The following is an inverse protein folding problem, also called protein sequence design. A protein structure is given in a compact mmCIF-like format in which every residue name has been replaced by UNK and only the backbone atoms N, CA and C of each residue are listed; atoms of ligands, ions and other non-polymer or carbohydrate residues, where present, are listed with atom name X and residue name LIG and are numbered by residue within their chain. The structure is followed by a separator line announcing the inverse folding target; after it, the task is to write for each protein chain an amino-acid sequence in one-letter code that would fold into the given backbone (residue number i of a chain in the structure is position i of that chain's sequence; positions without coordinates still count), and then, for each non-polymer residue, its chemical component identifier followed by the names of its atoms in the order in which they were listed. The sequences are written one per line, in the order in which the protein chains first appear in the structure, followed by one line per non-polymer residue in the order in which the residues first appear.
data_IF_702119156917
#
_entry.id   IF_702119156917
#
_cell.length_a   1.000
_cell.length_b   1.000
_cell.length_c   1.000
_cell.angle_alpha   90.00
_cell.angle_beta   90.00
_cell.angle_gamma   90.00
#
_symmetry.space_group_name_H-M   'P 1'
#
loop_
_entity.id
_entity.type
_entity.pdbx_description
1 polymer ?
#
# COMPACT_ATOMS: atom_id res chain seq x y z
N UNK A 1 -8.84 0.09 20.96
CA UNK A 1 -8.46 0.00 19.74
C UNK A 1 -7.00 0.58 20.51
N UNK A 2 -5.88 -0.10 21.14
CA UNK A 2 -4.45 -0.05 21.50
C UNK A 2 -3.62 0.47 20.43
N UNK A 3 -3.56 1.82 20.64
CA UNK A 3 -2.77 2.54 19.71
C UNK A 3 -0.95 2.37 20.88
N UNK A 4 -0.36 1.16 20.86
CA UNK A 4 1.13 1.43 20.86
C UNK A 4 1.59 0.18 19.92
N UNK A 5 1.93 0.42 18.80
CA UNK A 5 3.30 0.44 18.24
C UNK A 5 3.45 0.71 16.76
N UNK A 6 3.44 2.29 16.87
CA UNK A 6 4.19 2.90 15.18
C UNK A 6 4.77 4.09 15.73
N UNK A 7 5.49 4.16 16.09
CA UNK A 7 6.02 5.75 16.65
C UNK A 7 7.24 6.03 15.46
N UNK A 8 7.96 5.56 14.85
CA UNK A 8 9.29 5.16 13.97
C UNK A 8 9.23 5.73 12.48
N UNK A 9 7.98 6.41 12.05
CA UNK A 9 7.31 6.98 10.96
C UNK A 9 7.81 8.40 10.92
N UNK A 10 7.62 9.09 11.34
CA UNK A 10 7.71 10.42 11.37
C UNK A 10 8.94 11.20 11.72
N UNK A 11 9.23 12.18 10.94
CA UNK A 11 10.72 12.53 10.96
C UNK A 11 11.06 12.72 12.89
N UNK A 12 11.92 11.99 12.84
CA UNK A 12 12.46 12.84 14.58
C UNK A 12 12.56 14.47 14.82
N UNK A 13 11.85 14.81 15.11
CA UNK A 13 12.24 16.50 15.30
C UNK A 13 11.27 17.61 15.55
N UNK A 14 10.46 17.36 15.48
CA UNK A 14 8.85 18.50 15.31
C UNK A 14 7.74 18.46 16.00
N UNK A 15 7.38 19.05 16.26
CA UNK A 15 5.73 19.35 16.83
C UNK A 15 4.54 18.72 16.29
N UNK A 16 4.33 18.33 14.87
CA UNK A 16 3.79 17.04 14.15
C UNK A 16 3.55 15.80 15.12
N UNK A 17 4.61 15.37 16.10
CA UNK A 17 4.74 13.89 16.97
C UNK A 17 3.55 14.46 17.66
N UNK A 18 3.84 15.15 18.52
CA UNK A 18 2.94 16.05 19.58
C UNK A 18 1.93 16.14 19.23
N UNK A 19 1.44 17.07 18.05
CA UNK A 19 0.09 17.28 17.56
C UNK A 19 -1.06 15.82 17.38
N UNK A 20 -0.28 14.70 16.46
CA UNK A 20 -0.65 13.61 15.92
C UNK A 20 -0.90 12.82 17.15
N UNK A 21 -0.45 12.89 18.22
CA UNK A 21 -0.35 12.05 19.69
C UNK A 21 -1.66 13.20 20.61
N UNK A 22 -1.72 14.07 19.92
CA UNK A 22 -3.03 15.00 20.70
C UNK A 22 -4.30 14.34 20.91
N UNK A 23 -5.17 13.96 22.05
CA UNK A 23 -6.37 13.52 22.02
C UNK A 23 -7.14 14.22 21.15
N UNK A 24 -7.89 15.22 21.02
CA UNK A 24 -8.24 15.93 20.03
C UNK A 24 -7.98 15.31 18.47
N UNK A 25 -7.10 15.26 18.10
CA UNK A 25 -6.53 14.51 16.83
C UNK A 25 -7.41 13.23 16.75
N UNK A 26 -6.87 12.42 17.48
CA UNK A 26 -7.00 10.84 17.86
C UNK A 26 -8.72 11.07 17.43
N UNK A 27 -8.91 11.92 18.48
CA UNK A 27 -11.07 11.82 18.14
C UNK A 27 -11.35 11.91 16.94
N UNK A 28 -10.99 13.32 16.67
CA UNK A 28 -11.30 13.77 15.13
C UNK A 28 -11.35 12.45 13.95
N UNK A 29 -10.12 11.58 14.04
CA UNK A 29 -10.19 10.35 13.31
C UNK A 29 -10.90 9.62 13.58
N UNK A 30 -11.40 9.07 14.81
CA UNK A 30 -12.13 8.28 15.29
C UNK A 30 -13.09 8.70 14.76
N UNK A 31 -14.01 9.92 14.71
CA UNK A 31 -14.81 10.53 14.65
C UNK A 31 -15.15 10.03 12.72
N UNK A 32 -14.28 10.65 12.15
CA UNK A 32 -14.69 10.09 10.23
C UNK A 32 -14.62 9.25 10.47
N UNK A 33 -14.11 7.99 10.94
CA UNK A 33 -14.40 6.43 10.92
C UNK A 33 -15.53 5.64 11.13
N UNK A 34 -15.99 6.11 12.74
CA UNK A 34 -17.36 5.65 12.85
C UNK A 34 -18.03 6.26 11.82
N UNK A 35 -18.21 7.53 11.41
CA UNK A 35 -19.41 8.22 10.29
C UNK A 35 -18.99 7.27 8.91
N UNK A 36 -18.07 6.98 8.51
CA UNK A 36 -17.67 6.17 6.92
C UNK A 36 -18.18 5.04 7.90
N UNK A 37 -17.80 4.22 8.49
CA UNK A 37 -18.31 3.02 9.11
C UNK A 37 -19.86 2.83 8.82
N UNK A 38 -20.86 3.67 9.39
CA UNK A 38 -22.10 4.01 9.24
C UNK A 38 -22.36 4.78 8.31
N UNK A 39 -21.76 5.29 7.41
CA UNK A 39 -22.31 5.48 5.37
C UNK A 39 -22.09 4.17 4.58
N UNK A 40 -20.90 3.37 5.06
CA UNK A 40 -20.97 2.10 4.39
C UNK A 40 -20.74 1.12 4.99
N UNK A 41 -21.94 0.48 5.90
CA UNK A 41 -22.09 -0.47 6.59
C UNK A 41 -21.93 -2.36 6.25
N UNK A 42 -21.30 -1.86 4.36
CA UNK A 42 -21.43 -3.42 3.91
C UNK A 42 -19.44 -3.61 3.88
N UNK A 43 -19.01 -2.21 3.73
CA UNK A 43 -17.32 -2.47 4.43
C UNK A 43 -16.92 -2.03 5.63
N UNK A 44 -17.84 -1.17 7.09
CA UNK A 44 -17.70 -0.63 7.82
C UNK A 44 -16.47 -0.11 8.42
N UNK A 45 -15.18 -0.15 9.47
CA UNK A 45 -13.94 -0.42 9.59
C UNK A 45 -13.20 -1.40 9.02
N UNK A 46 -12.18 -1.37 8.50
CA UNK A 46 -11.40 -2.25 8.00
C UNK A 46 -9.62 -1.73 8.66
N UNK A 47 -8.77 -3.11 8.88
CA UNK A 47 -7.79 -2.68 9.56
C UNK A 47 -6.98 -2.06 8.31
N UNK A 48 -6.06 -0.59 8.67
CA UNK A 48 -5.16 -0.04 7.50
C UNK A 48 -6.18 1.63 7.42
N UNK A 49 -7.58 1.61 7.31
CA UNK A 49 -8.22 2.97 7.22
C UNK A 49 -7.60 3.90 8.45
N UNK A 50 -7.18 3.52 9.68
CA UNK A 50 -7.12 4.36 10.45
C UNK A 50 -5.59 5.23 9.83
N UNK A 51 -4.58 4.67 9.50
CA UNK A 51 -3.67 5.27 8.57
C UNK A 51 -3.76 6.44 7.62
N UNK A 52 -4.73 5.41 6.83
CA UNK A 52 -5.73 6.33 5.89
C UNK A 52 -6.12 8.01 5.91
N UNK A 53 -6.91 7.72 7.30
CA UNK A 53 -7.72 8.76 7.53
C UNK A 53 -6.90 9.78 8.60
N UNK A 54 -5.94 8.81 9.10
CA UNK A 54 -4.88 9.83 9.80
C UNK A 54 -4.08 10.62 9.11
N UNK A 55 -3.50 9.91 8.16
CA UNK A 55 -2.93 10.95 7.21
C UNK A 55 -3.30 11.93 6.59
N UNK A 56 -4.72 11.49 5.78
CA UNK A 56 -5.60 12.65 5.36
C UNK A 56 -5.84 13.78 6.09
N UNK A 57 -6.19 13.33 7.25
CA UNK A 57 -6.51 14.34 8.84
C UNK A 57 -5.59 15.58 8.57
N UNK A 58 -4.28 15.20 8.89
CA UNK A 58 -2.96 15.97 8.68
C UNK A 58 -3.14 16.76 7.32
N UNK A 59 -3.11 16.09 6.90
CA UNK A 59 -2.94 17.64 5.26
C UNK A 59 -3.82 18.57 5.37
N UNK A 60 -5.41 17.80 5.52
CA UNK A 60 -6.69 18.79 5.02
C UNK A 60 -7.47 19.46 6.59
N UNK A 61 -6.20 19.43 7.51
CA UNK A 61 -7.03 20.04 8.82
C UNK A 61 -8.53 19.60 8.99
N UNK A 62 -9.19 19.30 8.04
CA UNK A 62 -10.72 19.03 8.04
C UNK A 62 -11.30 17.85 7.98
N UNK A 63 -12.47 17.59 9.06
CA UNK A 63 -13.03 16.28 9.03
C UNK A 63 -13.90 16.18 8.13
N UNK A 64 -14.62 17.09 7.56
CA UNK A 64 -15.41 16.67 6.56
C UNK A 64 -14.92 16.09 5.37
N UNK A 65 -13.72 16.88 4.47
CA UNK A 65 -13.07 17.03 3.34
C UNK A 65 -12.24 15.85 4.06
N UNK A 66 -11.59 14.85 4.53
CA UNK A 66 -11.04 14.14 5.36
C UNK A 66 -12.10 12.88 4.71
N UNK A 67 -13.48 13.13 5.14
CA UNK A 67 -14.29 12.28 4.88
C UNK A 67 -14.72 12.03 3.63
N UNK A 68 -14.50 12.80 3.06
CA UNK A 68 -14.91 12.85 1.41
C UNK A 68 -13.84 11.76 0.70
N UNK A 69 -12.81 12.55 1.08
CA UNK A 69 -11.26 11.85 0.08
C UNK A 69 -11.51 10.38 0.72
N UNK A 70 -11.50 9.67 2.06
CA UNK A 70 -11.59 8.29 2.26
C UNK A 70 -12.91 7.92 1.63
N UNK A 71 -13.99 8.09 1.64
CA UNK A 71 -14.69 7.30 0.52
C UNK A 71 -14.14 7.47 -1.03
N UNK A 72 -13.72 8.63 -0.98
CA UNK A 72 -13.46 8.21 -2.71
C UNK A 72 -12.21 7.21 -3.05
N UNK A 73 -11.17 7.28 -2.13
CA UNK A 73 -10.67 6.18 -1.84
C UNK A 73 -10.51 5.01 -1.94
N UNK A 74 -12.03 4.45 -1.24
CA UNK A 74 -12.18 3.39 -1.05
C UNK A 74 -13.22 2.82 -1.79
N UNK A 75 -14.43 3.58 -1.98
CA UNK A 75 -15.22 3.59 -3.01
C UNK A 75 -15.11 3.67 -4.49
N UNK A 76 -14.17 4.51 -4.93
CA UNK A 76 -13.75 4.64 -6.33
C UNK A 76 -12.73 4.04 -6.74
N UNK A 77 -11.38 4.51 -6.44
CA UNK A 77 -10.22 4.03 -6.64
C UNK A 77 -9.61 2.91 -6.03
N UNK A 78 -10.09 1.81 -4.80
CA UNK A 78 -9.82 0.49 -4.54
C UNK A 78 -11.07 -0.01 -4.70
N UNK A 79 -11.84 -0.35 -5.20
CA UNK A 79 -13.00 -1.52 -4.86
C UNK A 79 -12.71 -2.46 -4.53
N UNK A 80 -12.78 -3.00 -3.05
CA UNK A 80 -13.35 -4.52 -2.74
C UNK A 80 -11.88 -4.57 -2.18
N UNK A 81 -10.95 -3.76 -1.77
CA UNK A 81 -10.01 -3.72 -1.40
C UNK A 81 -10.38 -3.75 0.41
N UNK A 82 -11.63 -3.59 1.22
CA UNK A 82 -11.52 -3.33 2.72
C UNK A 82 -12.91 -3.78 2.61
N UNK A 83 -13.41 -4.64 1.43
CA UNK A 83 -14.54 -5.98 1.81
C UNK A 83 -13.91 -6.56 2.71
N UNK A 84 -15.05 -7.31 3.52
CA UNK A 84 -14.84 -8.35 4.38
C UNK A 84 -14.17 -9.66 3.60
N UNK A 85 -14.22 -10.06 2.32
CA UNK A 85 -13.03 -10.96 1.99
C UNK A 85 -11.71 -10.48 1.59
N UNK A 86 -11.70 -8.90 1.12
CA UNK A 86 -10.57 -8.18 0.73
C UNK A 86 -10.32 -8.65 -0.91
N UNK A 87 -10.76 -9.11 -1.63
CA UNK A 87 -11.20 -9.49 -2.58
C UNK A 87 -10.52 -8.94 -3.90
N UNK A 88 -10.66 -7.39 -3.84
CA UNK A 88 -9.69 -6.51 -4.69
C UNK A 88 -8.30 -6.23 -4.25
N UNK A 89 -7.60 -6.50 -3.18
CA UNK A 89 -6.32 -6.34 -1.98
C UNK A 89 -5.85 -7.76 -2.59
N UNK A 90 -6.43 -8.89 -2.59
CA UNK A 90 -5.71 -9.98 -2.90
C UNK A 90 -5.69 -10.08 -4.32
N UNK A 91 -6.17 -9.86 -5.29
CA UNK A 91 -6.60 -9.84 -6.36
C UNK A 91 -4.78 -8.58 -7.31
N UNK A 92 -4.90 -7.59 -6.37
CA UNK A 92 -3.86 -6.68 -6.53
C UNK A 92 -2.82 -7.43 -5.95
N UNK A 93 -2.51 -7.93 -5.10
CA UNK A 93 -1.71 -8.75 -4.26
C UNK A 93 -0.72 -9.81 -5.67
N UNK A 94 -1.43 -11.00 -6.53
CA UNK A 94 -1.62 -11.67 -7.15
C UNK A 94 -0.63 -11.13 -8.82
N UNK A 95 -1.55 -9.82 -8.82
CA UNK A 95 -1.10 -9.12 -10.25
C UNK A 95 0.24 -8.27 -9.84
N UNK A 96 0.13 -8.04 -8.77
CA UNK A 96 1.84 -7.59 -8.20
C UNK A 96 2.82 -8.72 -8.38
N UNK A 97 2.72 -9.94 -8.27
CA UNK A 97 3.22 -11.09 -8.09
C UNK A 97 3.41 -11.20 -9.66
N UNK A 98 2.49 -11.44 -10.52
CA UNK A 98 2.43 -11.56 -11.68
C UNK A 98 3.35 -10.26 -12.71
N UNK A 99 3.20 -9.26 -12.11
CA UNK A 99 3.68 -8.41 -12.87
C UNK A 99 5.54 -7.91 -12.45
N UNK A 100 5.84 -8.95 -11.37
CA UNK A 100 7.04 -8.92 -11.19
C UNK A 100 7.70 -9.96 -11.63
N UNK A 101 6.95 -11.10 -12.42
CA UNK A 101 7.09 -12.41 -12.86
C UNK A 101 7.26 -12.11 -14.46
N UNK A 102 6.86 -11.24 -14.95
CA UNK A 102 7.09 -10.87 -16.10
C UNK A 102 8.42 -9.84 -16.14
N UNK A 103 8.85 -9.15 -15.59
CA UNK A 103 9.34 -7.68 -15.34
C UNK A 103 10.87 -8.60 -14.53
N UNK A 104 10.67 -8.93 -13.47
CA UNK A 104 11.87 -9.50 -12.73
C UNK A 104 11.83 -10.87 -12.60
N UNK A 105 12.37 -12.08 -13.32
CA UNK A 105 11.47 -13.04 -13.19
C UNK A 105 12.56 -14.00 -12.65
N UNK A 106 13.68 -13.15 -11.90
CA UNK A 106 15.02 -13.98 -11.31
C UNK A 106 14.62 -13.27 -9.59
N UNK A 107 13.93 -12.01 -9.44
CA UNK A 107 13.38 -11.47 -8.26
C UNK A 107 12.30 -12.67 -8.21
N UNK A 108 11.72 -13.06 -8.41
CA UNK A 108 10.11 -13.83 -9.06
C UNK A 108 10.70 -15.50 -8.31
N UNK A 109 11.62 -16.05 -9.08
CA UNK A 109 12.39 -16.99 -8.42
C UNK A 109 13.20 -17.38 -7.15
N UNK A 110 13.59 -16.16 -7.18
CA UNK A 110 14.49 -16.08 -5.84
C UNK A 110 13.24 -16.31 -4.62
N UNK A 111 12.12 -15.46 -4.79
CA UNK A 111 11.59 -15.31 -3.93
C UNK A 111 10.82 -16.88 -3.72
N UNK A 112 10.54 -17.51 -4.77
CA UNK A 112 9.76 -18.82 -4.84
C UNK A 112 10.49 -19.54 -4.00
N UNK A 113 11.76 -19.45 -4.45
CA UNK A 113 12.48 -20.91 -3.85
C UNK A 113 13.24 -20.47 -1.98
N UNK A 114 13.19 -19.32 -1.78
CA UNK A 114 13.36 -19.11 -0.85
C UNK A 114 11.63 -19.33 0.39
N UNK A 115 10.59 -19.89 -0.38
CA UNK A 115 9.34 -19.72 -0.09
C UNK A 115 8.62 -18.52 0.45
N UNK A 116 9.03 -17.32 0.11
CA UNK A 116 8.31 -16.32 0.66
C UNK A 116 7.44 -15.67 0.22
N UNK A 117 6.10 -15.90 0.54
CA UNK A 117 5.06 -15.37 -0.37
C UNK A 117 4.89 -14.28 -0.45
N UNK A 118 4.34 -13.66 -1.69
CA UNK A 118 4.14 -12.07 -1.25
C UNK A 118 2.90 -11.62 -0.75
N UNK A 119 2.14 -11.70 -0.23
CA UNK A 119 1.58 -11.38 0.59
C UNK A 119 1.73 -10.50 2.26
N UNK A 120 2.56 -11.65 2.41
CA UNK A 120 3.81 -11.46 4.20
C UNK A 120 4.17 -9.53 3.81
N UNK A 121 4.68 -9.17 2.35
CA UNK A 121 5.60 -7.86 2.50
C UNK A 121 4.53 -6.86 2.06
N UNK A 122 3.92 -7.78 0.33
CA UNK A 122 2.73 -6.51 -0.07
C UNK A 122 1.48 -5.86 0.62
N UNK A 123 1.01 -6.98 1.32
CA UNK A 123 -0.15 -6.95 2.17
C UNK A 123 -0.60 -5.65 2.51
N UNK A 124 0.59 -4.59 3.56
CA UNK A 124 0.86 -3.48 3.85
C UNK A 124 1.23 -2.42 3.04
N UNK A 125 1.71 -2.70 1.83
CA UNK A 125 2.08 -1.75 0.88
C UNK A 125 0.76 -1.27 0.35
N UNK A 126 -0.34 -2.52 0.26
CA UNK A 126 -1.24 -2.26 -0.92
C UNK A 126 -2.81 -1.41 0.03
N UNK A 127 -2.83 -1.99 1.64
CA UNK A 127 -3.52 -1.92 2.22
C UNK A 127 -3.81 -0.31 2.93
N UNK A 128 -2.60 0.06 3.35
CA UNK A 128 -2.20 1.48 3.69
C UNK A 128 -1.62 2.39 3.02
N UNK A 129 -2.02 1.99 1.49
CA UNK A 129 -1.24 2.84 0.57
C UNK A 129 0.22 3.82 0.81
N UNK A 130 1.12 2.40 1.40
CA UNK A 130 2.40 3.01 1.89
C UNK A 130 2.65 3.70 2.87
N UNK A 131 1.50 4.31 3.23
CA UNK A 131 1.35 5.32 4.68
C UNK A 131 2.16 5.11 5.65
N UNK A 132 2.01 3.36 6.09
CA UNK A 132 2.96 3.02 7.19
C UNK A 132 4.63 2.13 6.68
N UNK A 133 5.44 2.40 5.50
CA UNK A 133 6.01 2.14 5.21
C UNK A 133 6.99 3.04 4.47
N UNK A 134 6.92 4.18 3.88
CA UNK A 134 7.37 4.89 3.16
C UNK A 134 7.16 6.65 4.12
N UNK A 135 8.05 6.93 4.33
CA UNK A 135 8.26 8.28 4.50
C UNK A 135 6.67 9.21 4.06
N UNK A 136 6.99 10.02 5.05
CA UNK A 136 5.05 10.82 4.85
C UNK A 136 5.25 11.92 3.69
N UNK A 137 6.20 12.61 3.41
CA UNK A 137 6.22 13.39 2.11
C UNK A 137 6.13 12.37 0.81
N UNK A 138 7.19 11.16 0.84
CA UNK A 138 7.16 10.43 -0.30
C UNK A 138 5.46 10.03 -0.72
N UNK A 139 5.11 9.75 0.33
CA UNK A 139 3.76 9.15 0.47
C UNK A 139 2.65 9.99 0.29
N UNK A 140 2.95 11.59 0.76
CA UNK A 140 1.83 12.45 0.04
C UNK A 140 2.21 12.57 -1.45
N UNK A 141 3.07 12.44 -2.01
CA UNK A 141 3.47 12.58 -3.17
C UNK A 141 2.85 11.23 -4.24
N UNK A 142 3.20 10.49 -3.50
CA UNK A 142 2.59 9.39 -4.47
C UNK A 142 1.07 9.33 -4.53
N UNK A 143 0.20 10.21 -3.08
CA UNK A 143 -1.14 9.85 -3.19
C UNK A 143 -1.72 11.20 -4.38
N UNK A 144 -1.02 12.10 -4.69
CA UNK A 144 -1.72 13.26 -5.32
C UNK A 144 -1.47 12.38 -6.97
N UNK A 145 -0.43 11.20 -7.04
CA UNK A 145 -1.05 10.63 -8.55
C UNK A 145 -1.73 9.63 -7.99
N UNK A 146 -1.83 9.13 -7.26
CA UNK A 146 -2.86 8.08 -7.03
C UNK A 146 -4.30 9.05 -6.93
N UNK A 147 -5.18 10.21 -6.80
CA UNK A 147 -6.25 10.98 -7.00
C UNK A 147 -6.36 11.38 -8.30
N UNK A 148 -5.50 11.59 -8.78
CA UNK A 148 -5.25 12.10 -10.29
C UNK A 148 -5.52 10.68 -11.47
N UNK A 149 -4.63 9.76 -11.46
CA UNK A 149 -4.16 8.19 -11.96
C UNK A 149 -4.58 7.49 -11.98
N UNK A 150 -5.38 7.02 -10.35
CA UNK A 150 -5.85 6.01 -9.73
C UNK A 150 -4.79 4.53 -9.22
N UNK A 151 -5.72 3.78 -9.21
CA UNK A 151 -4.87 2.67 -8.63
C UNK A 151 -3.33 1.75 -9.25
N UNK A 152 -3.27 2.44 -10.35
CA UNK A 152 -1.86 2.14 -11.41
C UNK A 152 -0.71 2.67 -10.38
N UNK A 153 -1.09 3.81 -10.14
CA UNK A 153 0.16 4.24 -9.09
C UNK A 153 0.92 3.40 -7.89
N UNK A 154 -0.13 2.74 -7.23
CA UNK A 154 0.64 1.26 -5.91
C UNK A 154 1.59 0.52 -6.75
N UNK A 155 1.23 0.13 -8.07
CA UNK A 155 2.22 -1.06 -9.01
C UNK A 155 3.24 -0.48 -9.36
N UNK A 156 3.15 0.97 -9.56
CA UNK A 156 4.30 1.59 -10.14
C UNK A 156 5.65 2.02 -8.93
N UNK A 157 5.04 2.55 -7.71
CA UNK A 157 5.54 2.05 -6.52
C UNK A 157 6.22 0.69 -6.19
N UNK A 158 5.12 -0.03 -6.44
CA UNK A 158 5.78 -1.27 -5.87
C UNK A 158 7.01 -1.83 -6.89
N UNK A 159 6.97 -1.54 -8.23
CA UNK A 159 7.61 -2.71 -9.08
C UNK A 159 8.94 -1.28 -8.79
N UNK A 160 8.82 -0.23 -8.45
CA UNK A 160 10.01 0.56 -8.41
C UNK A 160 11.03 -0.21 -7.38
N UNK A 161 9.97 -0.07 -5.74
CA UNK A 161 11.06 -0.36 -4.88
C UNK A 161 11.70 -1.68 -5.15
N UNK A 162 10.94 -2.49 -5.85
CA UNK A 162 11.72 -3.83 -6.16
C UNK A 162 12.54 -3.49 -7.48
N UNK A 163 12.70 -3.29 -8.40
CA UNK A 163 13.54 -2.72 -8.99
C UNK A 163 14.93 -2.16 -8.91
N UNK A 164 14.71 -1.00 -7.59
CA UNK A 164 15.68 -0.80 -7.06
C UNK A 164 16.83 -0.97 -6.09
N UNK A 165 15.97 -2.13 -5.08
CA UNK A 165 16.40 -3.42 -4.47
C UNK A 165 16.53 -4.54 -4.94
N UNK A 166 16.60 -4.56 -5.90
CA UNK A 166 16.84 -6.30 -7.23
C UNK A 166 18.31 -6.41 -6.68
N UNK A 167 19.49 -5.97 -6.48
CA UNK A 167 20.61 -6.67 -6.00
C UNK A 167 20.57 -7.42 -4.75
N UNK A 168 20.23 -6.44 -3.87
CA UNK A 168 19.59 -6.53 -2.04
C UNK A 168 19.06 -8.20 -2.32
N UNK A 169 18.00 -7.83 -2.77
CA UNK A 169 16.70 -8.85 -2.47
C UNK A 169 17.21 -10.25 -2.95
N UNK A 170 18.18 -10.33 -3.93
CA UNK A 170 18.99 -11.39 -4.96
C UNK A 170 20.21 -11.98 -3.93
N UNK A 171 20.86 -10.79 -3.09
CA UNK A 171 21.92 -11.43 -2.43
C UNK A 171 21.32 -12.36 -0.95
N UNK A 172 20.19 -12.32 -0.59
CA UNK A 172 19.64 -12.97 0.34
C UNK A 172 19.59 -14.20 0.10
N UNK A 173 20.19 -15.24 1.00
CA UNK A 173 20.42 -16.07 1.18
C UNK A 173 19.49 -17.60 1.72
N UNK A 174 18.36 -16.67 2.79
CA UNK A 174 17.43 -17.48 3.94
C UNK A 174 16.05 -16.71 4.01
N UNK A 175 15.33 -17.60 3.78
CA UNK A 175 13.84 -16.92 4.11
C UNK A 175 14.09 -15.41 5.54
N UNK A 176 14.66 -15.70 6.36
CA UNK A 176 14.47 -14.78 7.45
C UNK A 176 15.05 -12.76 6.78
N UNK A 177 16.09 -13.79 6.39
CA UNK A 177 17.16 -12.33 5.67
C UNK A 177 16.54 -11.78 4.48
N UNK A 178 15.45 -12.12 3.67
CA UNK A 178 14.65 -11.83 2.80
C UNK A 178 13.54 -10.89 3.31
N UNK A 179 13.13 -12.10 4.37
CA UNK A 179 11.67 -11.06 4.39
C UNK A 179 12.19 -10.11 5.29
N UNK A 180 13.29 -10.17 6.16
CA UNK A 180 13.97 -8.18 6.90
C UNK A 180 14.21 -7.54 5.52
N UNK A 181 15.45 -8.00 5.07
CA UNK A 181 15.33 -7.33 3.75
C UNK A 181 14.46 -6.55 3.28
N UNK A 182 13.30 -6.90 2.39
CA UNK A 182 12.14 -6.59 2.40
C UNK A 182 11.00 -5.79 3.12
N UNK A 183 11.45 -5.75 4.07
CA UNK A 183 10.86 -4.52 5.35
C UNK A 183 11.75 -3.72 5.64
N UNK A 184 13.08 -3.77 5.10
CA UNK A 184 13.88 -2.62 5.26
C UNK A 184 13.81 -1.60 3.94
N UNK A 185 13.84 -2.52 3.01
CA UNK A 185 13.75 -1.67 1.56
C UNK A 185 13.47 -0.21 1.71
N UNK A 186 11.85 -0.22 2.04
CA UNK A 186 11.04 0.75 2.07
C UNK A 186 11.87 1.97 2.86
N UNK A 187 12.81 1.97 4.12
CA UNK A 187 13.08 2.89 4.88
C UNK A 187 14.70 3.35 4.77
N UNK A 188 15.13 2.82 3.41
CA UNK A 188 16.82 3.38 2.77
C UNK A 188 16.32 5.10 2.10
N UNK A 189 18.07 5.60 2.29
CA UNK A 189 18.08 7.05 1.55
C UNK A 189 17.44 7.24 -0.32
N UNK A 190 16.91 5.32 -0.93
CA UNK A 190 16.09 5.78 -2.12
C UNK A 190 14.95 6.41 -1.96
N UNK A 191 13.96 6.17 -0.81
CA UNK A 191 12.73 6.42 -0.91
C UNK A 191 12.89 8.16 -0.09
N UNK A 192 13.62 8.09 0.26
CA UNK A 192 13.34 9.94 1.67
C UNK A 192 13.82 10.70 0.45
N UNK A 193 14.24 10.30 -0.31
CA UNK A 193 13.98 11.61 -1.86
C UNK A 193 12.84 11.45 -2.55
N UNK A 194 12.06 11.65 -2.12
CA UNK A 194 10.59 12.09 -2.68
C UNK A 194 10.85 12.32 -4.34
N UNK A 195 11.42 13.36 -4.83
CA UNK A 195 11.63 14.05 -5.91
C UNK A 195 11.94 12.87 -6.68
N UNK A 196 13.13 12.22 -6.81
CA UNK A 196 13.90 11.30 -7.60
C UNK A 196 13.11 9.99 -7.59
N UNK A 197 12.58 9.55 -6.70
CA UNK A 197 12.14 8.35 -6.42
C UNK A 197 10.37 8.40 -7.22
N UNK A 198 10.06 9.72 -7.12
CA UNK A 198 9.07 10.03 -8.32
C UNK A 198 8.90 10.14 -9.27
N UNK A 199 10.18 10.65 -10.02
CA UNK A 199 10.37 10.53 -11.50
C UNK A 199 10.87 8.98 -11.59
N UNK A 200 11.21 8.16 -10.67
CA UNK A 200 11.62 6.35 -11.03
C UNK A 200 10.18 5.83 -10.79
N UNK A 201 9.17 6.02 -10.17
CA UNK A 201 7.50 5.51 -10.37
C UNK A 201 7.25 5.39 -11.65
N UNK A 202 7.55 6.71 -12.49
CA UNK A 202 7.19 6.83 -13.93
C UNK A 202 7.78 6.39 -14.95
N UNK A 203 9.28 6.07 -14.78
CA UNK A 203 10.57 5.68 -15.50
C UNK A 203 10.45 4.13 -15.63
N UNK A 204 10.82 4.00 -14.17
CA UNK A 204 11.26 2.20 -14.47
C UNK A 204 10.45 1.27 -14.62
N UNK A 205 8.99 1.30 -13.92
CA UNK A 205 8.01 0.34 -14.55
C UNK A 205 7.40 0.62 -15.85
N UNK A 206 7.68 1.18 -16.82
CA UNK A 206 7.92 1.93 -18.19
C UNK A 206 6.40 1.99 -18.37
N UNK A 207 6.00 1.29 -19.54
CA UNK A 207 4.26 1.29 -19.89
C UNK A 207 3.54 0.17 -19.35
N UNK A 208 2.31 1.03 -17.94
CA UNK A 208 1.68 0.08 -17.62
C UNK A 208 0.29 1.22 -17.44
N UNK A 209 -0.80 0.76 -18.43
CA UNK A 209 -1.81 1.22 -18.88
C UNK A 209 -2.99 0.63 -17.40
N UNK A 210 -4.25 1.78 -17.29
CA UNK A 210 -4.88 0.86 -16.38
C UNK A 210 -6.02 -0.12 -17.23
N UNK A 211 -6.13 -0.09 -18.76
CA UNK A 211 -6.39 -0.96 -19.18
C UNK A 211 -6.18 -2.72 -19.05
N UNK A 212 -4.47 -2.60 -19.24
CA UNK A 212 -3.85 -3.73 -19.14
C UNK A 212 -4.28 -4.31 -17.63
N UNK A 213 -4.23 -3.26 -16.24
CA UNK A 213 -4.20 -3.77 -15.45
C UNK A 213 -5.45 -4.30 -14.76
N UNK A 214 -6.36 -3.83 -15.90
CA UNK A 214 -7.66 -4.42 -15.36
C UNK A 214 -7.98 -5.38 -15.59
N UNK A 215 -7.46 -5.44 -17.07
CA UNK A 215 -6.99 -7.17 -17.92
C UNK A 215 -6.83 -7.97 -17.12
N UNK A 216 -5.72 -8.26 -16.45
CA UNK A 216 -5.11 -8.45 -15.34
C UNK A 216 -5.65 -8.90 -14.02
N UNK A 217 -6.09 -7.91 -13.75
CA UNK A 217 -6.94 -7.74 -12.38
C UNK A 217 -7.86 -9.12 -12.87
N UNK A 218 -8.67 -9.23 -13.95
CA UNK A 218 -10.10 -10.06 -14.15
C UNK A 218 -9.41 -11.43 -14.48
N UNK A 219 -7.64 -11.81 -14.76
CA UNK A 219 -7.45 -12.79 -15.11
C UNK A 219 -7.27 -13.76 -13.71
N UNK A 220 -7.10 -12.38 -12.94
CA UNK A 220 -6.11 -13.29 -11.83
C UNK A 220 -7.46 -13.84 -10.64
N UNK A 221 -7.71 -12.50 -10.49
CA UNK A 221 -9.58 -13.20 -9.86
C UNK A 221 -9.93 -14.21 -10.37
N UNK A 222 -10.45 -14.64 -11.64
CA UNK A 222 -10.73 -16.23 -11.83
C UNK A 222 -10.31 -17.11 -11.78
N UNK A 223 -8.66 -16.84 -11.48
CA UNK A 223 -7.76 -18.32 -11.71
C UNK A 223 -7.62 -18.00 -9.69
N UNK A 224 -8.15 -17.52 -9.28
CA UNK A 224 -8.17 -17.48 -8.01
C UNK A 224 -9.06 -18.47 -7.58
N UNK A 225 -10.05 -17.84 -7.98
CA UNK A 225 -12.07 -18.41 -7.92
C UNK A 225 -11.45 -20.12 -8.48
N UNK A 226 -10.91 -20.23 -9.40
CA UNK A 226 -11.02 -21.95 -9.94
C UNK A 226 -9.74 -22.99 -8.92
N UNK A 227 -8.57 -21.80 -8.36
CA UNK A 227 -7.89 -23.01 -7.04
C UNK A 227 -9.11 -22.62 -5.65
N UNK A 228 -9.92 -22.36 -5.26
CA UNK A 228 -10.79 -22.33 -4.04
C UNK A 228 -11.61 -23.75 -4.58
N UNK A 229 -11.89 -23.80 -5.65
CA UNK A 229 -12.83 -25.18 -5.72
C UNK A 229 -12.28 -26.27 -6.54
N UNK A 230 -10.42 -26.02 -6.46
CA UNK A 230 -9.83 -27.36 -6.65
C UNK A 230 -9.54 -28.15 -5.44
N UNK A 231 -9.41 -27.26 -4.11
CA UNK A 231 -9.40 -27.88 -2.59
C UNK A 231 -10.62 -28.36 -2.10
N UNK A 232 -11.49 -28.33 -2.60
CA UNK A 232 -12.77 -29.02 -2.22
C UNK A 232 -12.96 -29.99 -2.86
#
# INVERSE_FOLDING_TARGET
LRASQSKSWILPGYELHSWIASPCYQKRRVYILVAYGHHNRKVGYCQGMNYIAGLLLLVTKNEESTFWLLKMLVEKILPDYYSTTMDGLLTDIDVISELVRLRYPDVSAHMNNLGLPWPVITTKWFICLFCEVLPTETVLRIWDCLFNEGSKILFRVALTIISLHRAEILGCEQFVDLSDCLKGIVKGPSTLYCHKFLEQIFKVPGKLSSKGLTKMRRNMSKSRHLRKFKVD
#
